data_IF_337295862725
#
_entry.id   IF_337295862725
#
_cell.length_a   1.000
_cell.length_b   1.000
_cell.length_c   1.000
_cell.angle_alpha   90.00
_cell.angle_beta   90.00
_cell.angle_gamma   90.00
#
_symmetry.space_group_name_H-M   'P 1'
#
loop_
_entity.id
_entity.type
_entity.pdbx_description
1 polymer ?
#
# COMPACT_ATOMS: atom_id res chain seq x y z
N UNK A 1 -14.69 -11.28 14.84
CA UNK A 1 -13.29 -10.43 13.85
C UNK A 1 -12.37 -10.49 14.92
N UNK A 2 -11.13 -11.30 14.95
CA UNK A 2 -9.87 -11.10 15.77
C UNK A 2 -8.83 -10.69 15.10
N UNK A 3 -9.24 -9.45 14.71
CA UNK A 3 -7.44 -8.72 13.58
C UNK A 3 -6.64 -7.78 15.13
N UNK A 4 -7.27 -7.88 16.18
CA UNK A 4 -6.85 -7.67 17.17
C UNK A 4 -6.83 -8.73 18.28
N UNK A 5 -5.74 -8.83 19.24
CA UNK A 5 -5.58 -9.50 20.29
C UNK A 5 -7.27 -9.07 21.34
N UNK A 6 -7.28 -10.47 21.93
CA UNK A 6 -8.23 -10.43 23.03
C UNK A 6 -7.35 -9.41 24.14
N UNK A 7 -7.88 -8.38 24.22
CA UNK A 7 -7.91 -7.34 24.48
C UNK A 7 -9.12 -6.49 25.28
N UNK A 8 -9.13 -5.97 27.04
CA UNK A 8 -9.72 -5.28 27.65
C UNK A 8 -10.45 -3.96 26.80
N UNK A 9 -9.89 -3.20 26.63
CA UNK A 9 -9.73 -2.09 26.35
C UNK A 9 -9.13 -2.22 24.72
N UNK A 10 -9.80 -1.34 23.71
CA UNK A 10 -9.53 -1.25 22.39
C UNK A 10 -9.78 -0.04 22.18
N UNK A 11 -9.14 0.96 21.48
CA UNK A 11 -9.11 2.41 20.98
C UNK A 11 -8.74 2.43 20.07
N UNK A 12 -9.71 3.80 18.66
CA UNK A 12 -9.74 3.21 17.36
C UNK A 12 -9.55 4.96 16.74
N UNK A 13 -8.86 5.64 16.11
CA UNK A 13 -8.81 6.44 15.61
C UNK A 13 -8.49 6.12 14.47
N UNK A 14 -9.67 7.08 13.10
CA UNK A 14 -9.29 7.48 11.84
C UNK A 14 -8.27 7.86 11.75
N UNK A 15 -7.33 7.34 10.59
CA UNK A 15 -5.90 8.12 10.03
C UNK A 15 -6.66 9.06 8.69
N UNK A 16 -5.82 9.46 8.46
CA UNK A 16 -5.94 10.45 6.93
C UNK A 16 -7.13 9.90 6.38
N UNK A 17 -7.69 10.67 5.62
CA UNK A 17 -8.63 10.21 4.42
C UNK A 17 -7.38 10.03 3.37
N UNK A 18 -7.48 8.51 3.21
CA UNK A 18 -6.79 7.76 2.29
C UNK A 18 -7.54 7.76 0.58
N UNK A 19 -7.16 7.93 -0.74
CA UNK A 19 -7.65 7.66 -1.45
C UNK A 19 -8.44 6.50 -1.54
N UNK A 20 -8.02 5.46 -1.79
CA UNK A 20 -8.27 4.05 -1.98
C UNK A 20 -8.52 3.11 -0.62
N UNK A 21 -8.59 3.37 0.45
CA UNK A 21 -8.50 2.96 1.79
C UNK A 21 -8.95 3.61 2.56
N UNK A 22 -10.03 2.16 3.77
CA UNK A 22 -10.03 2.99 5.21
C UNK A 22 -9.06 2.41 6.15
N UNK A 23 -8.02 3.53 6.40
CA UNK A 23 -7.13 3.21 7.46
C UNK A 23 -7.27 3.98 9.20
N UNK A 24 -7.11 3.17 9.64
CA UNK A 24 -7.86 3.00 11.31
C UNK A 24 -6.51 2.50 12.20
N UNK A 25 -5.91 3.44 13.09
CA UNK A 25 -5.24 3.17 13.83
C UNK A 25 -5.46 2.73 15.25
N UNK A 26 -5.43 1.44 15.64
CA UNK A 26 -6.02 0.73 16.65
C UNK A 26 -4.86 0.67 17.76
N UNK A 27 -5.17 1.09 19.33
CA UNK A 27 -4.59 0.70 20.39
C UNK A 27 -5.31 -0.36 21.19
N UNK A 28 -4.81 -1.26 21.57
CA UNK A 28 -5.00 -1.86 22.84
C UNK A 28 -4.38 -2.08 23.99
N UNK A 29 -4.52 -2.34 24.98
CA UNK A 29 -3.51 -2.85 26.40
C UNK A 29 -2.47 -3.15 26.32
N UNK A 30 -1.28 -3.38 25.11
CA UNK A 30 -0.34 -4.12 24.89
C UNK A 30 0.42 -4.09 24.11
N UNK A 31 -0.28 -3.22 23.05
CA UNK A 31 0.00 -2.66 21.68
C UNK A 31 -0.51 -1.75 20.97
N UNK A 32 -0.27 -1.41 19.61
CA UNK A 32 -0.66 -0.60 18.58
C UNK A 32 -1.12 -1.33 17.46
N UNK A 33 -1.32 -0.73 16.06
CA UNK A 33 -1.22 -1.26 15.05
C UNK A 33 -2.35 -0.50 13.92
N UNK A 34 -2.09 -0.75 12.67
CA UNK A 34 -3.15 0.02 11.81
C UNK A 34 -3.93 -1.15 11.03
N UNK A 35 -5.03 -1.59 10.99
CA UNK A 35 -6.41 -2.23 10.10
C UNK A 35 -6.16 -1.24 9.03
N UNK A 36 -6.15 -1.45 7.84
CA UNK A 36 -6.54 -1.33 6.19
C UNK A 36 -7.22 -1.87 5.89
N UNK A 37 -8.73 -1.59 4.73
CA UNK A 37 -9.38 -1.66 4.34
C UNK A 37 -9.52 -1.54 3.08
N UNK A 38 -9.77 -2.08 1.85
CA UNK A 38 -9.78 -1.36 0.58
C UNK A 38 -11.33 -1.07 0.41
N UNK A 39 -11.32 0.46 -0.22
CA UNK A 39 -12.67 0.83 -1.21
C UNK A 39 -13.07 0.37 -2.02
N UNK A 40 -14.12 0.16 -2.39
CA UNK A 40 -14.55 -0.71 -3.65
C UNK A 40 -14.65 0.70 -4.61
N UNK A 41 -14.99 1.47 -4.14
CA UNK A 41 -14.90 3.31 -4.93
C UNK A 41 -13.93 4.03 -4.59
N UNK A 42 -13.11 4.33 -4.92
CA UNK A 42 -12.10 5.21 -5.29
C UNK A 42 -12.77 6.41 -4.19
N UNK A 43 -12.45 7.41 -3.59
CA UNK A 43 -12.45 9.02 -3.02
C UNK A 43 -11.80 9.80 -3.94
N UNK A 44 -12.01 10.01 -5.58
CA UNK A 44 -11.72 10.65 -6.53
C UNK A 44 -12.62 11.33 -7.34
N UNK A 45 -12.93 12.60 -8.07
CA UNK A 45 -13.52 13.18 -8.91
C UNK A 45 -14.14 11.86 -9.91
N UNK A 46 -15.57 11.52 -9.87
CA UNK A 46 -16.25 10.94 -11.02
C UNK A 46 -16.05 9.67 -10.34
N UNK A 47 -16.50 8.72 -11.47
CA UNK A 47 -16.43 6.76 -10.61
C UNK A 47 -15.54 6.31 -11.25
N UNK A 48 -14.36 5.84 -9.95
CA UNK A 48 -13.61 4.48 -10.42
C UNK A 48 -13.42 3.80 -9.43
N UNK A 49 -13.48 2.55 -9.81
CA UNK A 49 -14.08 1.49 -9.29
C UNK A 49 -12.86 0.41 -9.11
N UNK A 50 -12.34 -0.14 -8.17
CA UNK A 50 -11.39 -1.49 -7.73
C UNK A 50 -11.41 -2.47 -6.97
N UNK A 51 -10.96 -3.79 -7.64
CA UNK A 51 -11.28 -4.46 -6.63
C UNK A 51 -10.86 -4.45 -5.27
N UNK A 52 -11.43 -5.11 -4.63
CA UNK A 52 -11.28 -4.85 -3.01
C UNK A 52 -10.61 -5.69 -2.22
N UNK A 53 -10.62 -7.23 -3.08
CA UNK A 53 -9.20 -7.81 -2.77
C UNK A 53 -8.01 -7.70 -2.76
N UNK A 54 -7.53 -6.74 -3.62
CA UNK A 54 -6.48 -5.93 -3.48
C UNK A 54 -5.82 -5.85 -2.18
N UNK A 55 -6.27 -5.68 -1.41
CA UNK A 55 -6.04 -5.23 0.09
C UNK A 55 -5.17 -6.99 0.88
N UNK A 56 -5.73 -8.08 0.33
CA UNK A 56 -5.28 -9.35 0.28
C UNK A 56 -3.59 -9.62 -0.32
N UNK A 57 -3.44 -8.69 -1.54
CA UNK A 57 -2.76 -9.13 -2.39
C UNK A 57 -1.78 -8.18 -1.81
N UNK A 58 -1.89 -6.73 -1.38
CA UNK A 58 -0.74 -5.60 -0.43
C UNK A 58 -0.57 -6.56 0.69
N UNK A 59 -1.02 -7.57 1.23
CA UNK A 59 -0.82 -8.42 2.46
C UNK A 59 -0.26 -9.28 1.92
N UNK A 60 0.13 -9.64 1.18
CA UNK A 60 0.92 -10.88 0.60
C UNK A 60 2.07 -10.69 0.15
N UNK A 61 2.58 -8.99 -0.22
CA UNK A 61 3.54 -8.51 -0.86
C UNK A 61 4.23 -8.01 0.85
N UNK A 62 3.58 -7.37 1.47
CA UNK A 62 4.35 -6.73 2.61
C UNK A 62 4.46 -8.03 3.33
N UNK A 63 4.31 -9.22 3.87
CA UNK A 63 4.69 -10.01 4.52
C UNK A 63 6.18 -11.05 3.82
N UNK A 64 5.84 -10.96 2.04
CA UNK A 64 7.23 -11.54 1.21
C UNK A 64 7.98 -9.94 1.26
N UNK A 65 8.17 -8.55 1.20
CA UNK A 65 9.21 -7.98 1.57
C UNK A 65 9.30 -7.65 2.59
N UNK A 66 8.80 -8.01 3.64
CA UNK A 66 9.33 -7.95 4.94
C UNK A 66 9.79 -8.65 5.51
N UNK A 67 9.92 -10.01 4.86
CA UNK A 67 10.79 -11.29 5.11
C UNK A 67 12.40 -10.72 4.71
N UNK A 68 12.52 -9.95 3.36
CA UNK A 68 13.83 -9.51 2.46
C UNK A 68 14.04 -8.04 3.02
N UNK A 69 13.37 -7.47 3.89
CA UNK A 69 13.94 -6.38 4.51
C UNK A 69 13.14 -5.40 5.22
N UNK A 70 12.84 -6.35 6.36
CA UNK A 70 12.36 -5.87 7.72
C UNK A 70 12.91 -4.62 8.28
N UNK A 71 13.42 -4.09 7.96
CA UNK A 71 13.54 -2.31 8.21
C UNK A 71 12.80 -1.40 7.68
N UNK A 72 12.83 -1.69 6.92
CA UNK A 72 11.66 -0.71 5.72
C UNK A 72 10.42 -1.17 5.20
N UNK A 73 9.66 -2.51 5.82
CA UNK A 73 8.75 -2.41 5.34
C UNK A 73 8.09 -3.18 6.84
N UNK A 74 6.89 -2.13 7.35
CA UNK A 74 6.27 -2.80 8.70
C UNK A 74 5.91 -4.49 8.46
N UNK A 75 5.50 -4.65 9.65
CA UNK A 75 5.37 -6.54 9.72
C UNK A 75 3.80 -6.47 9.30
N UNK A 76 2.73 -7.99 9.15
CA UNK A 76 1.71 -7.67 8.89
C UNK A 76 1.40 -8.60 9.78
N UNK A 77 0.96 -7.95 10.99
CA UNK A 77 0.00 -8.03 12.82
C UNK A 77 -1.41 -8.97 12.33
N UNK A 78 -1.43 -9.69 10.96
CA UNK A 78 -2.92 -10.18 11.41
C UNK A 78 -3.51 -9.65 9.79
N UNK A 79 -4.71 -10.58 9.13
CA UNK A 79 -5.27 -10.84 8.18
C UNK A 79 -6.72 -11.31 8.38
N UNK A 80 -7.85 -10.76 7.85
CA UNK A 80 -9.07 -11.45 7.45
C UNK A 80 -9.46 -11.29 6.39
N UNK A 81 -9.23 -12.72 5.79
CA UNK A 81 -9.66 -13.05 4.54
C UNK A 81 -11.36 -12.27 4.10
N UNK A 82 -12.43 -12.92 5.07
CA UNK A 82 -13.77 -12.23 5.06
C UNK A 82 -14.14 -11.05 5.07
N UNK A 83 -13.77 -10.59 5.87
CA UNK A 83 -13.61 -9.27 5.62
C UNK A 83 -12.93 -8.07 5.12
N UNK A 84 -11.83 -8.60 3.86
CA UNK A 84 -10.73 -8.10 3.46
C UNK A 84 -10.27 -6.90 3.88
N UNK A 85 -9.51 -7.10 4.81
CA UNK A 85 -8.86 -6.38 5.76
C UNK A 85 -7.46 -6.82 6.24
N UNK A 86 -6.42 -6.38 6.42
CA UNK A 86 -5.15 -6.58 6.87
C UNK A 86 -5.06 -5.74 7.91
N UNK A 87 -4.12 -6.11 9.05
CA UNK A 87 -3.50 -5.17 10.11
C UNK A 87 -2.06 -5.48 10.28
N UNK A 88 -1.19 -4.14 9.94
CA UNK A 88 -0.02 -3.69 10.11
C UNK A 88 0.43 -2.88 11.17
N UNK A 89 1.77 -2.92 11.42
CA UNK A 89 2.67 -2.95 12.22
C UNK A 89 2.45 -1.14 12.22
N UNK A 90 2.33 -0.43 13.58
CA UNK A 90 2.11 1.64 13.76
C UNK A 90 3.74 1.49 13.28
N UNK A 91 3.65 2.74 12.26
CA UNK A 91 5.26 3.55 11.96
C UNK A 91 5.42 4.29 13.09
N UNK A 92 6.53 4.33 13.71
CA UNK A 92 7.23 4.98 14.42
C UNK A 92 6.57 6.34 14.70
N UNK A 93 6.70 7.05 15.89
CA UNK A 93 6.07 8.62 15.83
C UNK A 93 6.54 9.68 15.49
N UNK A 94 8.28 9.20 15.64
CA UNK A 94 8.86 10.30 14.96
C UNK A 94 9.32 9.96 13.47
N UNK A 95 8.56 9.13 12.79
CA UNK A 95 8.71 9.03 11.33
C UNK A 95 7.81 10.05 10.65
N UNK A 96 8.30 10.69 9.64
CA UNK A 96 7.90 11.94 8.86
C UNK A 96 7.40 11.47 7.12
N UNK A 97 6.53 11.61 6.57
CA UNK A 97 6.22 11.03 5.05
C UNK A 97 6.95 12.08 4.54
N UNK A 98 7.88 11.05 3.55
CA UNK A 98 8.60 11.97 2.84
C UNK A 98 8.35 12.72 1.50
N UNK A 99 6.95 12.08 1.47
CA UNK A 99 6.21 12.84 0.22
C UNK A 99 5.79 14.67 0.44
N UNK A 100 5.88 14.47 2.10
CA UNK A 100 5.31 15.65 2.41
C UNK A 100 6.35 16.42 2.50
N UNK A 101 7.96 15.99 3.15
CA UNK A 101 9.18 16.55 2.90
C UNK A 101 8.94 17.34 1.68
N UNK A 102 9.22 16.51 0.38
CA UNK A 102 9.03 16.66 -0.55
C UNK A 102 8.54 18.35 -1.09
N UNK A 103 7.38 17.92 -0.88
CA UNK A 103 6.25 18.77 -1.14
C UNK A 103 6.72 20.34 -0.21
N UNK A 104 6.96 20.23 0.16
CA UNK A 104 8.28 21.60 1.45
C UNK A 104 9.31 22.34 1.04
N UNK A 105 9.41 20.99 -0.12
CA UNK A 105 10.97 21.66 -0.98
C UNK A 105 12.30 20.99 -0.29
N UNK A 106 12.04 20.17 0.77
CA UNK A 106 13.04 19.55 1.47
C UNK A 106 13.49 18.14 0.75
N UNK A 107 14.55 17.71 -0.20
CA UNK A 107 15.16 17.18 -0.61
C UNK A 107 16.29 16.25 -0.15
N UNK A 108 16.17 15.20 0.41
CA UNK A 108 17.54 14.31 0.87
C UNK A 108 17.81 12.89 0.00
N UNK A 109 19.02 13.18 -0.51
CA UNK A 109 19.36 12.53 -1.94
C UNK A 109 19.60 10.85 -1.07
N UNK A 110 19.74 11.08 0.12
CA UNK A 110 20.07 9.84 0.84
C UNK A 110 18.94 8.82 0.88
N UNK A 111 17.78 9.07 0.90
CA UNK A 111 15.89 8.33 1.15
C UNK A 111 16.22 7.51 -0.65
N UNK A 112 16.46 8.33 -1.25
CA UNK A 112 16.73 7.86 -3.02
C UNK A 112 17.82 7.29 -2.95
N UNK A 113 18.70 7.07 -2.77
CA UNK A 113 20.11 5.69 -2.37
C UNK A 113 19.43 4.44 -1.50
N UNK A 114 19.03 4.91 -0.57
CA UNK A 114 18.39 3.75 0.03
C UNK A 114 17.22 3.00 -0.24
N UNK A 115 16.07 3.59 -0.90
CA UNK A 115 15.23 2.97 -1.53
C UNK A 115 15.73 2.41 -2.87
N UNK A 116 16.98 3.01 -3.59
CA UNK A 116 17.47 2.23 -4.95
C UNK A 116 17.85 0.78 -4.27
N UNK A 117 18.42 0.89 -3.06
CA UNK A 117 19.26 -0.67 -2.78
C UNK A 117 17.75 -1.17 -2.21
N UNK A 118 16.93 -1.14 -1.48
CA UNK A 118 15.58 -1.74 -1.69
C UNK A 118 14.79 -2.56 -2.22
N UNK A 119 14.68 -1.54 -3.81
CA UNK A 119 14.28 -1.92 -4.84
C UNK A 119 15.17 -3.10 -5.31
N UNK A 120 16.60 -2.80 -5.74
CA UNK A 120 17.52 -3.65 -6.04
C UNK A 120 17.55 -4.96 -5.32
N UNK A 121 17.36 -5.01 -4.52
CA UNK A 121 17.11 -6.52 -3.36
C UNK A 121 15.58 -7.21 -3.76
N UNK A 122 14.66 -6.33 -3.64
CA UNK A 122 13.35 -6.70 -4.05
C UNK A 122 13.56 -7.64 -5.48
N UNK A 123 13.79 -7.07 -6.54
CA UNK A 123 14.25 -7.03 -8.35
C UNK A 123 14.77 -8.74 -7.73
N UNK A 124 16.01 -8.74 -7.14
CA UNK A 124 16.84 -9.66 -7.45
C UNK A 124 16.62 -10.88 -6.63
N UNK A 125 15.59 -10.52 -5.39
CA UNK A 125 15.21 -11.94 -4.87
C UNK A 125 13.62 -12.17 -5.44
N UNK A 126 13.47 -11.51 -6.05
CA UNK A 126 11.66 -11.97 -6.56
C UNK A 126 12.13 -12.36 -8.26
N UNK A 127 13.25 -12.30 -8.98
CA UNK A 127 13.46 -12.57 -10.22
C UNK A 127 13.32 -14.33 -10.08
N UNK A 128 12.13 -14.74 -11.29
CA UNK A 128 12.83 -16.06 -11.71
C UNK A 128 12.32 -17.25 -10.35
N UNK A 129 11.39 -16.50 -9.25
CA UNK A 129 10.86 -17.50 -8.27
C UNK A 129 9.74 -17.47 -8.22
N UNK A 130 8.54 -18.37 -8.07
CA UNK A 130 7.09 -18.26 -7.52
C UNK A 130 6.92 -17.49 -6.77
N UNK A 131 6.58 -16.04 -7.31
CA UNK A 131 5.47 -15.36 -6.45
C UNK A 131 4.19 -16.15 -5.84
N UNK A 132 3.50 -15.30 -4.60
CA UNK A 132 2.15 -15.60 -4.09
C UNK A 132 1.22 -15.26 -5.49
N UNK A 133 -0.05 -16.17 -5.62
CA UNK A 133 -0.75 -15.88 -6.81
C UNK A 133 -1.21 -14.47 -7.01
N UNK A 134 -1.74 -14.01 -5.98
CA UNK A 134 -2.41 -12.73 -5.84
C UNK A 134 -1.21 -11.51 -6.25
N UNK A 135 0.03 -11.73 -6.16
CA UNK A 135 1.11 -11.07 -6.46
C UNK A 135 1.35 -11.67 -8.17
N UNK A 136 2.05 -12.80 -8.49
CA UNK A 136 2.08 -12.91 -9.53
C UNK A 136 0.61 -13.01 -11.19
N UNK A 137 -0.49 -12.85 -10.32
CA UNK A 137 -1.66 -12.72 -11.56
C UNK A 137 -2.37 -11.24 -11.06
N UNK A 138 -1.34 -10.30 -10.94
CA UNK A 138 -1.48 -8.51 -10.50
C UNK A 138 -1.20 -8.00 -11.59
N UNK A 139 -0.53 -8.65 -13.16
CA UNK A 139 -0.54 -7.17 -13.93
C UNK A 139 -1.80 -6.44 -14.38
N UNK A 140 -2.85 -7.12 -14.58
CA UNK A 140 -4.29 -6.41 -14.94
C UNK A 140 -4.50 -5.57 -14.08
N UNK A 141 -4.39 -5.84 -12.29
CA UNK A 141 -4.37 -4.51 -11.39
C UNK A 141 -3.65 -3.61 -11.66
N UNK A 142 -2.09 -3.41 -11.85
CA UNK A 142 -1.27 -2.57 -12.04
C UNK A 142 -2.04 -1.96 -13.01
N UNK A 143 -2.04 -2.20 -14.55
CA UNK A 143 -2.96 -1.62 -15.22
C UNK A 143 -4.16 -0.97 -15.06
N UNK A 144 -4.96 -1.43 -14.41
CA UNK A 144 -6.23 -0.74 -14.18
C UNK A 144 -6.02 0.04 -13.45
N UNK A 145 -5.15 -0.12 -12.13
CA UNK A 145 -4.92 1.56 -11.46
C UNK A 145 -4.08 2.26 -11.27
N UNK A 146 -2.78 1.91 -12.47
CA UNK A 146 -1.87 2.82 -12.52
C UNK A 146 -1.26 2.92 -13.99
N UNK A 147 -1.15 2.10 -15.16
CA UNK A 147 -1.13 2.77 -16.66
C UNK A 147 -2.32 2.97 -16.90
N UNK A 148 -3.44 2.38 -17.07
CA UNK A 148 -4.63 2.59 -17.73
C UNK A 148 -5.40 3.99 -17.30
N UNK A 149 -5.17 4.25 -15.70
CA UNK A 149 -6.21 5.40 -15.38
C UNK A 149 -5.09 6.42 -15.11
N UNK A 150 -3.64 6.65 -15.08
CA UNK A 150 -2.95 7.41 -15.40
C UNK A 150 -2.11 8.08 -16.78
N UNK A 151 -1.74 6.81 -17.33
CA UNK A 151 -1.41 7.08 -19.32
C UNK A 151 -2.67 6.71 -19.91
N UNK A 152 -3.65 6.44 -19.98
CA UNK A 152 -4.90 6.51 -20.65
C UNK A 152 -5.35 7.89 -20.32
N UNK A 153 -5.71 8.20 -19.26
CA UNK A 153 -6.67 8.96 -18.95
C UNK A 153 -5.90 10.36 -19.84
N UNK A 154 -4.50 10.57 -19.39
CA UNK A 154 -3.78 11.32 -20.27
C UNK A 154 -4.28 11.41 -21.56
N UNK A 155 -4.19 10.31 -22.54
CA UNK A 155 -4.67 10.44 -23.60
C UNK A 155 -5.76 11.00 -24.04
N UNK A 156 -6.91 10.23 -23.15
CA UNK A 156 -8.50 11.42 -23.08
C UNK A 156 -8.17 12.56 -23.17
N UNK A 157 -7.89 13.58 -22.29
CA UNK A 157 -7.48 14.73 -22.62
C UNK A 157 -6.58 15.45 -23.07
N UNK A 158 -5.70 14.87 -23.99
CA UNK A 158 -4.59 15.49 -24.60
C UNK A 158 -4.57 14.34 -25.91
N UNK A 159 -5.64 13.98 -26.31
CA UNK A 159 -5.44 12.55 -27.86
C UNK A 159 -4.14 13.10 -28.75
N UNK A 160 -3.87 14.53 -28.63
CA UNK A 160 -2.48 14.70 -29.91
C UNK A 160 -0.98 14.24 -29.11
N UNK A 161 -1.46 13.91 -27.95
CA UNK A 161 -0.39 12.97 -27.29
C UNK A 161 -0.32 11.45 -27.19
N UNK A 162 -1.51 11.29 -27.21
CA UNK A 162 -1.81 9.45 -27.26
C UNK A 162 -0.36 8.32 -27.74
N UNK A 163 0.25 9.01 -29.29
CA UNK A 163 1.08 8.34 -29.80
C UNK A 163 2.27 7.97 -29.09
N UNK A 164 2.70 9.07 -28.15
CA UNK A 164 3.78 9.06 -26.97
C UNK A 164 3.26 8.59 -25.94
N UNK A 165 2.24 8.05 -25.68
CA UNK A 165 1.86 6.92 -24.49
C UNK A 165 1.68 5.60 -24.48
N UNK A 166 1.42 5.03 -25.97
CA UNK A 166 0.92 4.01 -26.41
C UNK A 166 2.41 3.08 -26.66
#
# INVERSE_FOLDING_TARGET
LSLVPDAKEITATTLAVVVSCYTIKVNWDNGSGVIKRALAQLRVPGTWEADVDRILAEGDAITMYHQLTPAFVPKLLGRNDDELAIMLELAPEDMSEWRLQMLEGIVNPTIGSELGKVLGIWHNKTTGVQLPPRIENGKKRLYDLRAGAFYGGMAQIWPEHEPLIS
#
